data_IF_292444082234
#
_entry.id   IF_292444082234
#
_cell.length_a   1.000
_cell.length_b   1.000
_cell.length_c   1.000
_cell.angle_alpha   90.00
_cell.angle_beta   90.00
_cell.angle_gamma   90.00
#
_symmetry.space_group_name_H-M   'P 1'
#
loop_
_entity.id
_entity.type
_entity.pdbx_description
1 polymer ?
#
# COMPACT_ATOMS: atom_id res chain seq x y z
N UNK A 1 -53.11 19.20 -4.06
CA UNK A 1 -52.76 18.15 -3.60
C UNK A 1 -51.05 18.61 -3.11
N UNK A 2 -50.30 18.69 -2.21
CA UNK A 2 -49.16 19.36 -1.67
C UNK A 2 -48.90 17.74 -0.99
N UNK A 3 -47.51 17.50 -1.21
CA UNK A 3 -47.45 16.48 -0.86
C UNK A 3 -46.19 16.97 -0.06
N UNK A 4 -46.82 16.26 1.22
CA UNK A 4 -45.82 17.53 2.74
C UNK A 4 -44.94 15.73 2.57
N UNK A 5 -43.77 16.08 2.59
CA UNK A 5 -42.42 15.40 2.76
C UNK A 5 -42.32 15.34 4.13
N UNK A 6 -42.37 14.26 5.15
CA UNK A 6 -42.33 14.10 6.37
C UNK A 6 -40.54 14.91 6.55
N UNK A 7 -39.91 15.70 7.78
CA UNK A 7 -39.24 15.95 8.24
C UNK A 7 -38.50 14.88 8.82
N UNK A 8 -37.14 14.94 8.53
CA UNK A 8 -35.99 13.73 9.11
C UNK A 8 -36.04 14.10 9.99
N UNK A 9 -36.24 13.36 11.22
CA UNK A 9 -36.15 13.47 12.63
C UNK A 9 -34.88 13.81 13.18
N UNK A 10 -34.56 14.40 13.61
CA UNK A 10 -33.25 14.85 14.76
C UNK A 10 -32.87 13.19 15.13
N UNK A 11 -31.15 13.11 14.85
CA UNK A 11 -30.36 11.47 15.53
C UNK A 11 -30.99 11.71 17.14
N UNK A 12 -30.88 10.72 18.06
CA UNK A 12 -31.55 10.33 19.08
C UNK A 12 -30.37 11.07 19.61
N UNK A 13 -30.68 11.73 20.95
CA UNK A 13 -29.52 12.43 21.97
C UNK A 13 -28.63 11.98 22.84
N UNK A 14 -28.64 10.38 22.40
CA UNK A 14 -27.44 9.78 22.82
C UNK A 14 -27.13 8.80 22.09
N UNK A 15 -27.06 8.87 19.98
CA UNK A 15 -26.43 8.40 19.48
C UNK A 15 -25.30 8.63 19.25
N UNK A 16 -24.74 9.48 19.83
CA UNK A 16 -23.39 9.86 19.33
C UNK A 16 -22.22 9.13 20.42
N UNK A 17 -22.90 8.95 21.64
CA UNK A 17 -22.25 8.22 23.18
C UNK A 17 -22.30 6.72 22.80
N UNK A 18 -23.25 6.33 22.14
CA UNK A 18 -22.92 4.96 22.05
C UNK A 18 -22.27 4.51 20.85
N UNK A 19 -22.53 4.97 19.73
CA UNK A 19 -21.02 5.23 18.67
C UNK A 19 -19.88 5.40 19.49
N UNK A 20 -19.49 6.25 20.19
CA UNK A 20 -18.24 6.17 20.96
C UNK A 20 -17.52 5.19 22.04
N UNK A 21 -18.80 4.85 22.88
CA UNK A 21 -18.56 3.74 23.60
C UNK A 21 -18.34 2.25 22.23
N UNK A 22 -18.89 1.97 21.20
CA UNK A 22 -18.64 0.81 20.65
C UNK A 22 -17.66 1.16 19.76
N UNK A 23 -17.03 2.50 19.52
CA UNK A 23 -15.58 2.39 18.84
C UNK A 23 -14.45 2.21 20.16
N UNK A 24 -14.53 2.87 20.99
CA UNK A 24 -13.97 2.00 22.26
C UNK A 24 -13.81 0.93 23.00
N UNK A 25 -14.82 -0.22 22.26
CA UNK A 25 -14.45 -1.64 22.55
C UNK A 25 -14.01 -1.84 21.18
N UNK A 26 -14.21 -1.53 20.16
CA UNK A 26 -13.66 -2.24 18.78
C UNK A 26 -12.23 -1.80 18.77
N UNK A 27 -12.07 -0.41 19.73
CA UNK A 27 -10.26 -0.23 19.67
C UNK A 27 -9.46 -0.87 20.26
N UNK A 28 -10.31 -1.29 21.55
CA UNK A 28 -9.44 -2.32 22.75
C UNK A 28 -9.17 -3.38 22.07
N UNK A 29 -10.27 -4.68 21.65
CA UNK A 29 -10.38 -5.74 20.85
C UNK A 29 -8.60 -5.39 19.55
N UNK A 30 -8.53 -4.76 18.89
CA UNK A 30 -7.59 -4.05 17.75
C UNK A 30 -6.35 -3.73 18.27
N UNK A 31 -6.48 -2.85 19.83
CA UNK A 31 -5.25 -2.55 19.97
C UNK A 31 -4.18 -3.07 19.63
N UNK A 32 -3.50 -4.68 20.76
CA UNK A 32 -2.25 -5.37 20.42
C UNK A 32 -2.12 -5.63 18.96
N UNK A 33 -3.27 -6.27 18.28
CA UNK A 33 -2.80 -6.23 16.92
C UNK A 33 -2.13 -5.17 16.35
N UNK A 34 -2.87 -4.27 16.15
CA UNK A 34 -2.24 -2.95 16.21
C UNK A 34 -0.83 -2.55 16.55
N UNK A 35 -0.62 -2.60 17.70
CA UNK A 35 0.72 -2.37 18.76
C UNK A 35 1.63 -3.37 18.04
N UNK A 36 1.69 -4.80 17.43
CA UNK A 36 2.37 -5.81 17.00
C UNK A 36 2.66 -5.44 15.49
N UNK A 37 2.00 -4.50 14.71
CA UNK A 37 2.07 -3.95 13.45
C UNK A 37 3.12 -2.70 13.56
N UNK A 38 2.63 -1.80 14.29
CA UNK A 38 3.64 -1.01 14.55
C UNK A 38 5.13 -0.80 15.27
N UNK A 39 5.50 -2.05 15.67
CA UNK A 39 6.58 -2.75 16.33
C UNK A 39 7.28 -2.96 14.66
N UNK A 40 6.72 -4.08 13.72
CA UNK A 40 7.20 -4.42 13.21
C UNK A 40 7.35 -3.74 11.83
N UNK A 41 6.45 -2.69 11.67
CA UNK A 41 7.02 -1.54 10.63
C UNK A 41 8.35 -0.36 11.07
N UNK A 42 8.07 -0.64 12.60
CA UNK A 42 9.49 0.57 13.13
C UNK A 42 11.05 -0.46 12.63
N UNK A 43 11.00 -1.79 11.90
CA UNK A 43 12.10 -2.26 11.40
C UNK A 43 12.23 -1.65 9.93
N UNK A 44 11.79 -1.11 9.47
CA UNK A 44 11.65 0.01 7.99
C UNK A 44 11.75 1.08 8.43
N UNK A 45 11.93 1.95 9.27
CA UNK A 45 12.20 3.20 9.81
C UNK A 45 13.60 3.89 9.29
N UNK A 46 14.27 4.01 8.46
CA UNK A 46 15.60 4.53 8.55
C UNK A 46 15.09 6.12 8.55
N UNK A 47 16.10 6.69 9.53
CA UNK A 47 16.24 8.09 10.07
C UNK A 47 16.37 8.92 8.34
N UNK A 48 15.50 9.41 7.48
CA UNK A 48 16.19 10.52 7.03
C UNK A 48 15.32 12.25 6.97
N UNK A 49 16.75 12.98 7.34
CA UNK A 49 16.50 14.44 7.04
C UNK A 49 15.63 15.01 6.70
N UNK A 50 15.86 14.57 5.62
CA UNK A 50 14.79 15.38 4.54
C UNK A 50 14.41 14.35 2.89
N UNK A 51 13.82 13.51 2.93
CA UNK A 51 13.35 13.51 1.45
C UNK A 51 12.96 13.92 0.30
N UNK A 52 13.54 13.85 -0.73
CA UNK A 52 13.05 14.94 -1.97
C UNK A 52 12.46 13.75 -2.91
N UNK A 53 11.33 14.07 -3.15
CA UNK A 53 10.54 13.45 -4.60
C UNK A 53 9.16 13.99 -4.52
N UNK A 54 7.82 13.37 -5.22
CA UNK A 54 6.79 14.26 -5.83
C UNK A 54 6.20 13.62 -4.60
N UNK A 55 5.15 15.20 -4.22
CA UNK A 55 4.37 14.89 -3.12
C UNK A 55 3.47 13.67 -3.10
N UNK A 56 2.73 13.28 -4.10
CA UNK A 56 1.76 12.02 -4.57
C UNK A 56 2.54 10.52 -4.19
N UNK A 57 4.02 10.81 -4.15
CA UNK A 57 4.64 9.42 -4.15
C UNK A 57 4.94 9.09 -2.90
N UNK A 58 5.51 10.23 -1.90
CA UNK A 58 5.53 10.17 -0.87
C UNK A 58 4.42 10.30 0.21
N UNK A 59 3.47 11.00 -0.27
CA UNK A 59 2.52 10.12 0.25
C UNK A 59 1.80 9.05 0.63
N UNK A 60 2.21 8.26 -1.05
CA UNK A 60 1.73 6.74 -0.75
C UNK A 60 2.51 5.67 0.62
N UNK A 61 3.43 6.21 1.08
CA UNK A 61 4.51 5.60 2.13
C UNK A 61 3.55 5.68 3.14
N UNK A 62 3.09 7.13 3.32
CA UNK A 62 2.61 7.06 4.68
C UNK A 62 0.99 6.33 4.70
N UNK A 63 0.27 6.74 3.53
CA UNK A 63 -1.16 5.95 3.47
C UNK A 63 -0.61 4.41 4.12
N UNK A 64 0.06 3.75 3.24
CA UNK A 64 0.89 2.30 3.19
C UNK A 64 0.82 1.93 4.54
N UNK A 65 1.55 3.01 5.36
CA UNK A 65 2.03 2.51 7.16
C UNK A 65 0.50 2.64 7.39
N UNK A 66 -0.48 3.90 7.38
CA UNK A 66 -1.61 3.94 8.37
C UNK A 66 -2.52 2.66 7.89
N UNK A 67 -2.94 2.28 6.41
CA UNK A 67 -3.67 1.05 6.58
C UNK A 67 -3.51 0.03 7.09
N UNK A 68 -1.93 -0.30 6.65
CA UNK A 68 -1.04 -1.34 7.39
C UNK A 68 -2.01 -1.41 8.50
N UNK A 69 -1.27 -0.28 9.72
CA UNK A 69 -1.80 -0.16 11.13
C UNK A 69 -3.10 -0.85 11.44
N UNK A 70 -3.66 -0.15 11.20
CA UNK A 70 -5.47 0.01 10.88
C UNK A 70 -5.81 -2.07 10.13
N UNK A 71 -4.96 -2.40 9.81
CA UNK A 71 -5.52 -3.90 9.39
C UNK A 71 -6.03 -4.21 8.25
N UNK A 72 -6.28 -2.64 6.83
CA UNK A 72 -6.90 -2.41 5.71
C UNK A 72 -5.51 -3.15 4.72
N UNK A 73 -5.40 -4.57 5.07
CA UNK A 73 -4.18 -5.34 4.08
C UNK A 73 -4.35 -5.28 2.53
N UNK A 74 -6.08 -5.43 2.12
CA UNK A 74 -5.99 -5.18 0.74
C UNK A 74 -5.34 -3.77 0.27
N UNK A 75 -6.12 -2.94 1.16
CA UNK A 75 -5.85 -1.16 0.41
C UNK A 75 -3.77 -0.93 0.94
N UNK A 76 -3.58 -1.50 1.84
CA UNK A 76 -2.21 -1.58 2.13
C UNK A 76 -1.44 -2.44 0.85
N UNK A 77 -1.88 -3.28 0.11
CA UNK A 77 -1.08 -4.44 -1.20
C UNK A 77 -1.35 -2.98 -2.13
N UNK A 78 -2.69 -2.06 -2.50
CA UNK A 78 -2.74 -1.59 -3.22
C UNK A 78 -1.95 0.26 -3.11
N UNK A 79 -1.65 0.53 -1.96
CA UNK A 79 -1.35 1.43 -2.11
C UNK A 79 0.61 1.59 -1.83
N UNK A 80 1.17 0.36 -1.33
CA UNK A 80 2.36 -0.10 -1.43
C UNK A 80 2.75 -0.10 -3.10
N UNK A 81 1.96 -1.17 -4.15
CA UNK A 81 2.22 -1.61 -5.33
C UNK A 81 2.25 0.21 -6.16
N UNK A 82 1.24 0.92 -5.42
CA UNK A 82 1.52 1.81 -6.55
C UNK A 82 2.70 2.78 -5.79
N UNK A 83 3.15 2.88 -5.12
CA UNK A 83 4.68 3.56 -4.78
C UNK A 83 5.13 2.85 -5.32
N UNK A 84 5.69 1.70 -5.31
CA UNK A 84 6.68 0.56 -6.40
C UNK A 84 6.95 1.05 -7.66
N UNK A 85 5.01 0.93 -8.36
CA UNK A 85 4.89 1.60 -9.75
C UNK A 85 5.63 2.77 -9.67
N UNK A 86 5.16 3.85 -9.26
CA UNK A 86 5.80 5.13 -9.50
C UNK A 86 7.54 5.22 -9.24
N UNK A 87 8.26 4.84 -8.54
CA UNK A 87 9.69 4.44 -8.09
C UNK A 87 10.07 3.79 -9.33
N UNK A 88 9.24 2.62 -9.59
CA UNK A 88 10.04 1.99 -11.25
C UNK A 88 9.87 3.16 -12.21
N UNK A 89 8.54 3.83 -12.92
CA UNK A 89 8.33 4.43 -13.91
C UNK A 89 9.24 5.35 -13.51
N UNK A 90 9.27 6.18 -12.28
CA UNK A 90 10.39 7.78 -12.32
C UNK A 90 11.79 7.07 -12.79
N UNK A 91 12.38 6.18 -12.26
CA UNK A 91 14.01 5.62 -12.23
C UNK A 91 13.86 5.19 -13.82
N UNK A 92 12.77 4.49 -14.68
CA UNK A 92 12.75 4.41 -16.02
C UNK A 92 12.90 5.63 -16.89
N UNK A 93 11.95 6.69 -16.67
CA UNK A 93 12.28 7.83 -16.98
C UNK A 93 13.37 8.62 -17.00
N UNK A 94 13.66 8.77 -15.78
CA UNK A 94 15.53 9.49 -15.47
C UNK A 94 16.47 8.78 -16.30
N UNK A 95 16.64 7.17 -17.12
CA UNK A 95 17.33 6.79 -17.37
C UNK A 95 17.03 6.92 -19.14
N UNK A 96 16.05 7.60 -19.40
CA UNK A 96 15.81 7.41 -20.79
C UNK A 96 14.80 6.63 -21.78
N UNK A 97 14.57 5.60 -20.87
CA UNK A 97 14.11 4.05 -21.23
C UNK A 97 12.70 4.14 -21.34
N UNK A 98 11.62 5.33 -20.88
CA UNK A 98 10.27 5.56 -21.04
C UNK A 98 10.09 6.70 -21.34
N UNK A 99 9.14 7.21 -21.86
CA UNK A 99 7.99 8.59 -21.80
C UNK A 99 7.14 8.55 -21.24
N UNK A 100 6.42 8.83 -20.18
CA UNK A 100 4.79 8.63 -20.02
C UNK A 100 5.13 7.46 -18.89
N UNK A 101 3.54 6.68 -18.36
CA UNK A 101 3.68 5.85 -17.65
C UNK A 101 2.71 4.18 -18.12
N UNK A 102 3.95 3.38 -18.78
CA UNK A 102 4.01 2.07 -18.80
C UNK A 102 2.81 1.27 -17.91
N UNK A 103 2.40 0.26 -18.54
CA UNK A 103 1.77 -0.47 -17.63
C UNK A 103 2.66 -1.07 -17.02
N UNK A 104 2.29 -1.51 -15.43
CA UNK A 104 3.28 -2.09 -14.92
C UNK A 104 4.08 -2.98 -14.89
N UNK A 105 3.68 -4.03 -15.38
CA UNK A 105 4.09 -5.25 -16.54
C UNK A 105 5.38 -4.72 -17.03
N UNK A 106 4.88 -3.90 -18.45
CA UNK A 106 6.03 -3.45 -19.22
C UNK A 106 7.21 -2.64 -18.09
N UNK A 107 6.24 -1.84 -17.47
CA UNK A 107 7.74 -1.07 -16.37
C UNK A 107 8.72 -2.40 -15.77
N UNK A 108 7.98 -3.50 -15.18
CA UNK A 108 8.91 -4.59 -14.63
C UNK A 108 9.91 -5.34 -15.85
N UNK A 109 9.46 -5.04 -16.78
CA UNK A 109 9.99 -6.21 -18.32
C UNK A 109 11.20 -5.04 -18.77
N UNK A 110 10.93 -3.89 -19.03
CA UNK A 110 11.87 -2.82 -18.92
C UNK A 110 13.18 -2.37 -17.74
N UNK A 111 12.46 -2.88 -16.62
CA UNK A 111 13.43 -2.72 -15.83
C UNK A 111 14.43 -3.98 -15.74
N UNK A 112 13.73 -5.07 -15.80
CA UNK A 112 14.66 -6.50 -16.27
C UNK A 112 15.91 -6.44 -17.33
N UNK A 113 15.48 -5.93 -18.14
CA UNK A 113 16.14 -5.53 -19.21
C UNK A 113 17.47 -4.93 -19.94
N UNK A 114 17.49 -3.38 -18.60
CA UNK A 114 18.03 -3.03 -17.97
C UNK A 114 18.79 -2.88 -16.84
N UNK A 115 18.55 -3.84 -16.17
CA UNK A 115 19.03 -4.48 -15.02
C UNK A 115 19.06 -3.18 -13.50
N UNK A 116 17.86 -2.85 -13.54
CA UNK A 116 17.64 -1.59 -12.55
C UNK A 116 17.23 -1.77 -11.57
N UNK A 117 17.08 -2.35 -11.64
CA UNK A 117 16.89 -3.15 -9.81
C UNK A 117 17.25 -4.93 -9.78
N UNK A 118 17.44 -5.42 -8.14
CA UNK A 118 17.28 -6.66 -8.02
C UNK A 118 16.67 -7.55 -8.58
N UNK A 119 17.01 -8.73 -9.29
CA UNK A 119 16.11 -9.37 -9.87
C UNK A 119 15.06 -10.29 -9.21
N UNK A 120 15.34 -10.42 -8.35
CA UNK A 120 14.49 -10.73 -6.68
C UNK A 120 13.14 -9.63 -6.37
N UNK A 121 13.76 -8.72 -6.48
CA UNK A 121 12.85 -8.07 -6.33
C UNK A 121 11.83 -7.39 -7.53
N UNK A 122 12.09 -7.58 -8.42
CA UNK A 122 11.40 -7.23 -9.59
C UNK A 122 10.18 -8.48 -10.12
N UNK A 123 10.65 -9.64 -9.45
CA UNK A 123 9.78 -11.48 -9.60
C UNK A 123 8.89 -11.50 -8.01
N UNK A 124 9.13 -10.20 -7.14
CA UNK A 124 8.21 -10.09 -6.04
C UNK A 124 7.46 -9.00 -6.66
N UNK A 125 8.04 -8.09 -6.77
CA UNK A 125 6.94 -6.95 -7.25
C UNK A 125 5.80 -7.54 -8.90
N UNK A 126 6.06 -8.42 -9.64
CA UNK A 126 5.39 -9.46 -9.94
C UNK A 126 4.65 -10.51 -9.55
N UNK A 127 4.75 -10.81 -8.76
CA UNK A 127 4.18 -11.88 -7.81
C UNK A 127 2.61 -11.10 -7.14
N UNK A 128 3.34 -9.82 -6.29
CA UNK A 128 2.54 -9.19 -5.55
C UNK A 128 1.49 -8.48 -6.36
N UNK A 129 1.78 -8.42 -7.96
CA UNK A 129 0.59 -7.66 -8.58
C UNK A 129 -0.27 -8.74 -9.06
N UNK A 130 0.01 -9.77 -9.41
CA UNK A 130 -0.58 -10.93 -9.73
C UNK A 130 -1.97 -11.06 -8.23
N UNK A 131 -1.35 -11.01 -6.98
CA UNK A 131 -2.24 -11.16 -5.45
C UNK A 131 -2.98 -9.65 -5.88
N UNK A 132 -2.69 -8.77 -6.24
CA UNK A 132 -3.21 -7.37 -6.30
C UNK A 132 -4.50 -7.64 -7.40
N UNK A 133 -3.99 -8.33 -8.51
CA UNK A 133 -5.20 -7.72 -9.43
C UNK A 133 -6.51 -8.83 -9.17
N UNK A 134 -6.37 -10.21 -8.30
CA UNK A 134 -7.43 -10.75 -7.82
C UNK A 134 -8.40 -9.48 -7.12
N UNK A 135 -8.06 -8.83 -6.68
CA UNK A 135 -9.05 -7.93 -5.56
C UNK A 135 -9.33 -6.49 -6.72
N UNK A 136 -8.94 -6.48 -7.97
CA UNK A 136 -8.81 -5.08 -8.81
C UNK A 136 -10.30 -5.59 -9.53
N UNK A 137 -9.50 -7.25 -10.07
CA UNK A 137 -10.38 -7.40 -10.93
C UNK A 137 -11.42 -9.00 -10.21
N UNK A 138 -12.25 -8.90 -11.29
CA UNK A 138 -12.83 -10.26 -10.69
C UNK A 138 -12.30 -11.53 -11.23
N UNK A 139 -12.36 -12.34 -11.07
CA UNK A 139 -11.05 -13.55 -11.58
C UNK A 139 -12.10 -14.64 -11.43
N UNK A 140 -12.39 -16.12 -12.04
CA UNK A 140 -12.86 -17.22 -12.26
C UNK A 140 -12.54 -17.52 -10.57
N UNK A 141 -13.05 -18.57 -9.99
CA UNK A 141 -13.59 -19.08 -8.29
C UNK A 141 -12.19 -20.02 -8.75
N UNK A 142 -11.41 -20.21 -9.84
CA UNK A 142 -10.51 -21.53 -10.12
C UNK A 142 -9.09 -20.72 -10.11
N UNK A 143 -9.09 -19.69 -10.10
CA UNK A 143 -7.63 -18.83 -10.62
C UNK A 143 -6.39 -19.13 -9.03
N UNK A 144 -5.54 -18.69 -9.65
CA UNK A 144 -4.88 -19.44 -8.22
C UNK A 144 -4.20 -17.77 -7.52
N UNK A 145 -4.40 -17.12 -8.03
CA UNK A 145 -3.96 -15.82 -6.94
C UNK A 145 -5.58 -15.39 -6.31
N UNK A 146 -6.62 -15.75 -6.39
CA UNK A 146 -7.60 -15.41 -5.52
C UNK A 146 -7.32 -16.07 -4.11
N UNK A 147 -8.28 -15.17 -3.18
CA UNK A 147 -7.91 -15.27 -1.83
C UNK A 147 -8.65 -16.66 -1.71
N UNK A 148 -9.70 -17.19 -2.06
CA UNK A 148 -10.28 -18.19 -2.29
C UNK A 148 -9.62 -19.52 -2.19
N UNK A 149 -8.83 -19.65 -3.78
CA UNK A 149 -7.73 -20.58 -4.06
C UNK A 149 -6.62 -20.69 -2.97
N UNK A 150 -6.32 -19.45 -2.39
CA UNK A 150 -4.99 -19.65 -1.56
C UNK A 150 -5.32 -19.70 -0.23
N UNK A 151 -6.55 -19.88 0.28
CA UNK A 151 -7.37 -20.00 1.69
C UNK A 151 -7.54 -21.19 1.37
N UNK A 152 -7.59 -22.26 0.49
CA UNK A 152 -7.73 -23.57 0.47
C UNK A 152 -5.69 -24.55 0.17
N UNK A 153 -5.45 -23.39 -0.92
CA UNK A 153 -4.03 -24.39 -0.73
C UNK A 153 -2.89 -23.83 0.30
N UNK A 154 -2.87 -23.06 0.97
CA UNK A 154 -2.23 -22.65 2.14
C UNK A 154 -2.78 -22.69 3.52
N UNK A 155 -3.79 -23.27 3.91
CA UNK A 155 -4.94 -23.49 4.99
C UNK A 155 -5.07 -22.73 6.19
N UNK A 156 -4.49 -21.45 5.58
CA UNK A 156 -4.52 -20.53 6.47
C UNK A 156 -5.79 -19.45 6.55
N UNK A 157 -5.82 -18.80 7.82
CA UNK A 157 -7.26 -17.88 7.87
C UNK A 157 -7.10 -16.50 6.44
N UNK A 158 -7.95 -16.19 5.82
CA UNK A 158 -7.81 -15.21 4.82
C UNK A 158 -6.95 -14.13 5.92
N UNK A 159 -7.46 -13.12 6.40
CA UNK A 159 -6.94 -12.34 7.41
C UNK A 159 -5.19 -12.48 7.06
N UNK A 160 -4.78 -13.56 7.93
CA UNK A 160 -3.58 -14.32 7.53
C UNK A 160 -3.28 -14.08 6.50
N UNK A 161 -3.19 -14.16 5.13
CA UNK A 161 -2.54 -13.89 3.80
C UNK A 161 -2.63 -12.97 3.84
N UNK A 162 -3.40 -11.92 3.85
CA UNK A 162 -3.75 -10.52 3.52
C UNK A 162 -2.47 -10.01 4.17
N UNK A 163 -2.74 -10.22 5.41
CA UNK A 163 -1.23 -9.64 6.15
C UNK A 163 -0.02 -10.07 5.91
N UNK A 164 0.16 -11.11 5.60
CA UNK A 164 1.58 -11.68 5.02
C UNK A 164 1.72 -11.02 3.39
N UNK A 165 0.92 -10.72 2.83
CA UNK A 165 0.47 -10.39 1.31
C UNK A 165 1.01 -8.78 1.86
N UNK A 166 0.42 -8.26 2.45
CA UNK A 166 0.79 -6.38 2.54
C UNK A 166 2.20 -6.00 3.28
N UNK A 167 2.31 -7.23 4.13
CA UNK A 167 3.98 -7.20 5.16
C UNK A 167 4.94 -7.30 3.95
N UNK A 168 4.61 -8.23 2.93
CA UNK A 168 5.73 -8.71 1.96
C UNK A 168 5.42 -7.17 0.95
N UNK A 169 4.36 -6.31 0.75
CA UNK A 169 4.87 -5.22 0.00
C UNK A 169 5.06 -4.36 0.60
N UNK A 170 4.74 -4.11 2.03
CA UNK A 170 5.94 -2.64 2.62
C UNK A 170 7.08 -2.75 2.64
N UNK A 171 7.75 -4.23 2.92
CA UNK A 171 8.95 -4.60 2.81
C UNK A 171 9.63 -4.33 0.83
N UNK A 172 8.64 -4.85 0.29
CA UNK A 172 9.41 -4.51 -0.84
C UNK A 172 9.23 -2.74 -1.65
N UNK A 173 8.32 -2.03 -0.70
CA UNK A 173 7.96 -0.86 -0.87
C UNK A 173 9.44 -0.36 -0.51
N UNK A 174 9.66 -0.29 0.90
CA UNK A 174 10.62 0.44 1.44
C UNK A 174 12.25 -0.40 0.78
N UNK A 175 12.25 -1.26 -0.03
CA UNK A 175 13.03 -1.26 -0.54
C UNK A 175 13.73 -0.39 -1.84
N UNK A 176 12.39 -0.34 -2.31
CA UNK A 176 12.50 0.74 -3.61
C UNK A 176 12.52 2.16 -3.08
N UNK A 177 12.05 2.39 -1.62
CA UNK A 177 12.19 4.03 -1.84
C UNK A 177 13.65 4.26 -1.15
N UNK A 178 14.45 3.24 -0.36
CA UNK A 178 15.83 3.31 -0.16
C UNK A 178 16.71 3.45 -1.12
N UNK A 179 16.25 2.83 -2.25
CA UNK A 179 17.06 2.57 -3.34
C UNK A 179 17.11 3.69 -4.18
N UNK A 180 16.03 4.57 -4.19
CA UNK A 180 15.32 5.80 -4.89
C UNK A 180 15.59 6.87 -4.54
N UNK A 181 15.66 7.18 -3.17
CA UNK A 181 15.59 8.10 -2.18
C UNK A 181 16.88 8.78 -2.58
N UNK A 182 16.74 10.21 -2.43
CA UNK A 182 18.02 10.76 -3.47
C UNK A 182 18.63 12.07 -1.92
N UNK A 183 19.27 11.81 -1.41
CA UNK A 183 19.68 13.19 -0.57
C UNK A 183 19.66 14.61 -1.17
N UNK A 184 19.31 15.02 -0.16
CA UNK A 184 19.05 16.89 -0.84
C UNK A 184 20.19 17.21 -0.42
N UNK A 185 20.98 17.68 -1.72
CA UNK A 185 21.92 18.58 -1.76
C UNK A 185 21.64 20.05 -1.42
N UNK A 186 21.43 20.34 -0.24
CA UNK A 186 21.76 21.75 0.32
C UNK A 186 22.38 22.12 -0.40
N UNK A 187 23.76 22.24 -0.72
CA UNK A 187 24.69 23.41 -1.14
C UNK A 187 24.32 23.73 -2.58
N UNK A 188 23.47 22.73 -3.54
CA UNK A 188 23.27 23.55 -4.38
C UNK A 188 21.79 24.51 -4.46
N UNK A 189 20.79 23.77 -3.85
CA UNK A 189 19.75 24.37 -3.49
C UNK A 189 19.66 25.82 -2.53
N UNK A 190 20.91 26.39 -2.11
CA UNK A 190 20.98 27.92 -1.60
C UNK A 190 22.04 28.43 -2.04
N UNK A 191 22.14 28.35 -3.85
CA UNK A 191 23.29 28.92 -4.80
C UNK A 191 22.29 29.96 -5.57
N UNK A 192 21.15 29.94 -5.55
CA UNK A 192 19.86 30.50 -6.26
C UNK A 192 19.98 31.76 -5.00
#
# INVERSE_FOLDING_TARGET
MLIVRPHMNSAPDNMREKLLLALSESDAMRRSERANRIEWLSLHSASYPMIMGRAETLRLIEEARGTFTDGHFVATLFVAMAFIEHALVEELQLKGRTKGSPLFSQAIDMAIEVKLFPPDWLQRAKALSLRRNSFAHLKESDHPHTLGARVMEEKAHPVAIMEADAQEAIDLMFNFFVATTREADLEAAFRE
#
